data_IF_914558598917
#
_entry.id   IF_914558598917
#
_cell.length_a   1.000
_cell.length_b   1.000
_cell.length_c   1.000
_cell.angle_alpha   90.00
_cell.angle_beta   90.00
_cell.angle_gamma   90.00
#
_symmetry.space_group_name_H-M   'P 1'
#
loop_
_entity.id
_entity.type
_entity.pdbx_description
1 polymer ?
#
# COMPACT_ATOMS: atom_id res chain seq x y z
N UNK A 1 13.86 55.51 66.51
CA UNK A 1 14.57 56.21 65.34
C UNK A 1 15.74 55.53 65.15
N UNK A 2 15.70 54.48 63.96
CA UNK A 2 16.91 54.21 63.05
C UNK A 2 16.20 53.41 61.28
N UNK A 3 16.09 54.11 60.56
CA UNK A 3 15.39 53.97 59.31
C UNK A 3 15.00 52.06 58.64
N UNK A 4 13.85 52.68 57.92
CA UNK A 4 13.62 51.48 56.98
C UNK A 4 14.22 51.36 55.57
N UNK A 5 15.10 50.50 55.28
CA UNK A 5 14.98 50.58 53.59
C UNK A 5 14.87 48.96 53.50
N UNK A 6 13.69 48.85 52.88
CA UNK A 6 13.18 48.15 51.47
C UNK A 6 13.99 48.09 50.83
N UNK A 7 14.94 46.59 50.65
CA UNK A 7 14.96 45.76 49.26
C UNK A 7 13.73 44.63 48.97
N UNK A 8 13.35 44.48 47.67
CA UNK A 8 12.64 44.03 46.89
C UNK A 8 14.06 43.09 45.90
N UNK A 9 13.55 42.22 45.66
CA UNK A 9 14.12 41.36 45.15
C UNK A 9 13.87 39.66 44.74
N UNK A 10 12.30 39.99 43.74
CA UNK A 10 11.86 38.71 43.45
C UNK A 10 12.59 37.38 43.04
N UNK A 11 12.27 36.06 43.82
CA UNK A 11 12.84 34.64 43.24
C UNK A 11 13.56 34.72 41.99
N UNK A 12 14.86 33.99 41.30
CA UNK A 12 15.44 33.54 40.46
C UNK A 12 15.70 32.49 40.41
N UNK A 13 14.94 31.41 40.53
CA UNK A 13 14.92 29.83 40.57
C UNK A 13 15.16 30.11 38.64
N UNK A 14 15.80 30.79 38.32
CA UNK A 14 15.68 30.67 36.45
C UNK A 14 16.75 28.97 36.00
N UNK A 15 15.94 27.99 36.45
CA UNK A 15 16.80 26.80 35.79
C UNK A 15 16.02 26.71 33.65
N UNK A 16 16.47 27.47 33.34
CA UNK A 16 16.50 27.35 31.66
C UNK A 16 16.61 26.21 31.54
N UNK A 17 15.55 25.29 31.48
CA UNK A 17 14.85 23.85 30.77
C UNK A 17 14.95 24.48 29.07
N UNK A 18 16.13 23.84 28.36
CA UNK A 18 16.60 24.04 27.08
C UNK A 18 16.18 23.02 26.89
N UNK A 19 14.25 22.62 26.55
CA UNK A 19 14.41 21.48 26.07
C UNK A 19 14.23 21.73 24.65
N UNK A 20 15.24 20.97 23.84
CA UNK A 20 15.43 20.71 22.87
C UNK A 20 14.15 19.91 21.93
N UNK A 21 13.63 21.03 21.05
CA UNK A 21 12.43 20.19 20.69
C UNK A 21 12.99 19.32 19.08
N UNK A 22 13.02 17.80 19.38
CA UNK A 22 13.42 17.62 18.38
C UNK A 22 12.25 17.62 17.09
N UNK A 23 12.75 18.02 16.05
CA UNK A 23 12.20 18.32 14.92
C UNK A 23 11.12 16.42 14.45
N UNK A 24 9.70 16.93 14.97
CA UNK A 24 9.04 15.38 14.30
C UNK A 24 9.03 15.25 12.77
N UNK A 25 9.84 14.24 12.51
CA UNK A 25 9.16 14.44 10.97
C UNK A 25 8.16 13.40 10.69
N UNK A 26 7.19 14.96 10.09
CA UNK A 26 6.26 15.14 9.41
C UNK A 26 6.33 13.98 8.86
N UNK A 27 5.57 12.58 8.76
CA UNK A 27 5.37 11.43 8.02
C UNK A 27 3.45 11.83 6.75
N UNK A 28 4.09 13.16 6.71
CA UNK A 28 3.03 13.68 5.52
C UNK A 28 2.73 12.39 4.80
N UNK A 29 1.35 12.26 4.34
CA UNK A 29 0.99 10.93 3.11
C UNK A 29 0.21 12.27 2.07
N UNK A 30 1.11 11.85 1.15
CA UNK A 30 0.64 12.79 -0.78
C UNK A 30 -0.05 11.59 -1.47
N UNK A 31 -1.31 11.56 -1.82
CA UNK A 31 -2.29 11.63 -2.64
C UNK A 31 -1.69 11.56 -3.91
N UNK A 32 -1.21 11.37 -4.94
CA UNK A 32 -1.06 11.51 -6.43
C UNK A 32 -2.72 12.34 -7.54
N UNK A 33 -2.37 12.72 -8.53
CA UNK A 33 -3.39 12.65 -9.00
C UNK A 33 -4.30 11.45 -9.66
N UNK A 34 -3.57 10.14 -9.60
CA UNK A 34 -3.88 9.47 -10.11
C UNK A 34 -4.64 8.67 -8.90
N UNK A 35 -4.39 9.03 -8.02
CA UNK A 35 -5.86 8.84 -6.26
C UNK A 35 -4.74 7.83 -5.86
N UNK A 36 -3.55 7.67 -5.75
CA UNK A 36 -1.92 6.56 -4.95
C UNK A 36 -2.10 7.73 -3.39
N UNK A 37 -1.86 7.06 -2.65
CA UNK A 37 -1.25 7.43 -1.79
C UNK A 37 -0.13 7.05 -1.52
N UNK A 38 1.00 7.61 -1.03
CA UNK A 38 2.44 7.84 -0.68
C UNK A 38 2.77 8.43 0.55
N UNK A 39 3.81 7.48 1.26
CA UNK A 39 4.02 7.82 2.59
C UNK A 39 5.76 8.42 1.99
N UNK A 40 6.70 8.19 3.18
CA UNK A 40 7.92 8.14 3.27
C UNK A 40 8.44 7.03 3.00
N UNK A 41 7.74 5.82 3.27
CA UNK A 41 8.44 4.63 2.27
C UNK A 41 8.38 4.55 1.03
N UNK A 42 7.48 4.94 0.21
CA UNK A 42 7.28 4.91 -1.17
C UNK A 42 8.38 5.73 -2.14
N UNK A 43 8.93 5.33 -2.88
CA UNK A 43 9.91 5.75 -3.86
C UNK A 43 9.76 6.75 -4.75
N UNK A 44 8.52 7.15 -4.57
CA UNK A 44 7.15 8.53 -5.15
C UNK A 44 7.48 9.17 -4.44
N UNK A 45 7.24 9.34 -3.22
CA UNK A 45 7.21 10.45 -2.31
C UNK A 45 7.53 11.70 -2.51
N UNK A 46 8.79 11.89 -2.58
CA UNK A 46 9.58 12.70 -2.99
C UNK A 46 9.75 13.35 -4.25
N UNK A 47 9.27 12.77 -4.90
CA UNK A 47 9.06 12.92 -6.48
C UNK A 47 7.66 13.57 -6.63
N UNK A 48 6.40 13.46 -6.00
CA UNK A 48 4.98 14.14 -6.43
C UNK A 48 5.45 15.76 -6.56
N UNK A 49 5.50 16.14 -7.32
CA UNK A 49 4.97 17.88 -7.64
C UNK A 49 3.55 18.48 -6.95
N UNK A 50 3.01 17.27 -7.97
CA UNK A 50 1.66 17.96 -7.86
C UNK A 50 0.48 16.33 -6.73
N UNK A 51 0.52 16.83 -5.85
CA UNK A 51 -0.25 16.23 -4.93
C UNK A 51 -1.47 17.07 -3.66
N UNK A 52 -2.00 15.63 -3.15
CA UNK A 52 -2.89 16.41 -1.62
C UNK A 52 -2.41 16.12 -0.62
N UNK A 53 -2.14 16.55 0.58
CA UNK A 53 -1.49 16.26 1.98
C UNK A 53 -2.37 15.49 2.71
N UNK A 54 -1.56 14.67 3.52
CA UNK A 54 -3.01 13.94 4.39
C UNK A 54 -1.84 13.38 5.89
N UNK A 55 -2.38 13.90 6.62
CA UNK A 55 -1.77 13.26 8.18
C UNK A 55 -1.23 12.01 7.95
N UNK A 56 -1.99 10.74 7.68
CA UNK A 56 -1.57 9.57 7.72
C UNK A 56 -2.29 8.90 6.62
N UNK A 57 -1.85 7.94 6.24
CA UNK A 57 -2.57 6.69 5.15
C UNK A 57 -3.65 6.50 5.10
N UNK A 58 -4.10 6.37 6.28
CA UNK A 58 -5.63 6.02 6.32
C UNK A 58 -6.47 6.95 5.89
N UNK A 59 -6.01 8.13 6.42
CA UNK A 59 -6.82 10.07 6.39
C UNK A 59 -6.53 10.15 5.00
N UNK A 60 -5.64 9.38 3.80
CA UNK A 60 -5.55 9.30 2.37
C UNK A 60 -6.83 8.88 2.21
N UNK A 61 -6.65 6.96 2.63
CA UNK A 61 -7.64 6.16 2.06
C UNK A 61 -8.97 6.15 2.40
N UNK A 62 -9.23 7.30 3.38
CA UNK A 62 -10.45 7.57 3.68
C UNK A 62 -11.55 8.81 2.93
N UNK A 63 -10.61 9.10 1.88
CA UNK A 63 -10.64 10.12 1.03
C UNK A 63 -10.46 9.93 -0.47
N UNK A 64 -10.98 8.74 -0.86
CA UNK A 64 -10.79 7.33 -2.04
C UNK A 64 -9.12 7.71 -2.13
N UNK A 65 -8.48 7.58 -2.09
CA UNK A 65 -7.02 6.74 -2.54
C UNK A 65 -6.83 5.35 -1.90
N UNK A 66 -5.61 5.33 -2.74
CA UNK A 66 -5.25 4.19 -3.08
C UNK A 66 -4.26 3.66 -2.57
N UNK A 67 -4.01 2.33 -1.80
CA UNK A 67 -2.06 2.25 -1.94
C UNK A 67 -1.34 1.98 -2.72
N UNK A 68 -0.09 2.47 -2.77
CA UNK A 68 1.21 2.32 -3.55
C UNK A 68 1.42 0.23 -3.53
N UNK A 69 2.15 0.00 -4.83
CA UNK A 69 2.44 -1.28 -4.49
C UNK A 69 3.66 -1.38 -3.76
N UNK A 70 3.01 -2.60 -3.26
CA UNK A 70 3.96 -2.90 -2.19
C UNK A 70 4.08 -2.05 -0.80
N UNK A 71 3.34 -1.57 -0.49
CA UNK A 71 3.12 -1.05 0.92
C UNK A 71 2.93 -2.37 1.86
N UNK A 72 3.71 -1.88 2.58
CA UNK A 72 3.71 -2.65 4.11
C UNK A 72 3.06 -2.34 5.49
N UNK A 73 2.42 -2.66 5.86
CA UNK A 73 1.63 -2.11 7.02
C UNK A 73 2.46 -2.68 7.88
N UNK A 74 2.86 -1.58 8.60
CA UNK A 74 3.83 -2.23 9.93
C UNK A 74 3.56 -2.45 11.40
N UNK A 75 2.40 -2.14 11.63
CA UNK A 75 1.19 -2.46 12.91
C UNK A 75 -0.12 -3.52 12.13
N UNK A 76 0.41 -4.65 13.18
CA UNK A 76 -0.74 -5.62 12.83
C UNK A 76 -1.90 -5.05 13.38
N UNK A 77 -2.96 -5.02 12.64
CA UNK A 77 -4.41 -5.40 12.26
C UNK A 77 -5.06 -6.08 10.97
N UNK A 78 -5.40 -7.01 11.06
CA UNK A 78 -5.32 -7.47 9.67
C UNK A 78 -5.80 -6.85 8.26
N UNK A 79 -5.33 -7.05 7.85
CA UNK A 79 -5.46 -8.00 6.31
C UNK A 79 -5.03 -8.65 6.64
N UNK A 80 -6.24 -9.62 6.28
CA UNK A 80 -6.00 -11.07 5.67
C UNK A 80 -5.60 -11.58 4.60
N UNK A 81 -4.25 -11.20 4.35
CA UNK A 81 -3.27 -11.83 3.46
C UNK A 81 -2.96 -12.76 3.23
N UNK A 82 -4.11 -14.23 3.54
CA UNK A 82 -3.91 -15.29 3.35
C UNK A 82 -3.27 -15.38 2.10
N UNK A 83 -4.41 -14.40 0.81
CA UNK A 83 -3.99 -14.45 -0.24
C UNK A 83 -2.35 -13.48 -0.52
N UNK A 84 -1.53 -14.94 -0.92
CA UNK A 84 -0.15 -14.31 -1.46
C UNK A 84 -0.05 -14.53 -2.95
N UNK A 85 0.22 -13.83 -3.52
CA UNK A 85 0.61 -13.84 -5.35
C UNK A 85 1.70 -14.69 -5.55
N UNK A 86 2.82 -14.60 -4.64
CA UNK A 86 4.08 -15.01 -4.48
C UNK A 86 3.69 -16.71 -4.81
N UNK A 87 2.60 -17.21 -4.15
CA UNK A 87 2.63 -18.61 -3.99
C UNK A 87 2.41 -18.92 -5.48
N UNK A 88 1.59 -18.23 -6.13
CA UNK A 88 1.46 -18.81 -7.83
C UNK A 88 2.13 -17.86 -8.99
N UNK A 89 3.27 -18.37 -9.17
CA UNK A 89 4.45 -17.80 -9.68
C UNK A 89 4.07 -18.05 -11.48
N UNK A 90 3.82 -19.55 -11.46
CA UNK A 90 3.42 -20.00 -12.94
C UNK A 90 2.10 -20.73 -12.60
N UNK A 91 1.32 -21.26 -14.12
CA UNK A 91 0.81 -22.17 -14.19
C UNK A 91 1.08 -23.71 -13.74
N UNK A 92 0.56 -24.97 -13.83
CA UNK A 92 1.36 -25.86 -12.75
C UNK A 92 0.72 -26.93 -13.91
N UNK A 93 1.38 -27.47 -14.39
CA UNK A 93 1.57 -28.98 -15.39
C UNK A 93 1.82 -29.86 -14.50
N UNK A 94 0.40 -30.54 -13.46
CA UNK A 94 0.97 -31.69 -12.81
C UNK A 94 0.95 -32.73 -13.23
N UNK A 95 0.55 -33.21 -13.99
CA UNK A 95 0.45 -34.64 -15.01
C UNK A 95 1.34 -34.99 -16.42
N UNK A 96 2.14 -33.88 -16.70
CA UNK A 96 2.77 -33.87 -17.48
C UNK A 96 2.50 -33.74 -18.81
N UNK A 97 1.22 -33.60 -18.98
CA UNK A 97 1.00 -33.74 -20.27
C UNK A 97 0.87 -32.38 -21.64
N UNK A 98 1.76 -31.87 -21.14
CA UNK A 98 1.84 -30.25 -21.80
C UNK A 98 0.94 -29.47 -21.48
N UNK A 99 -0.43 -29.53 -20.91
CA UNK A 99 -1.14 -28.77 -20.59
C UNK A 99 -1.41 -27.88 -19.32
N UNK A 100 -0.65 -26.75 -18.81
CA UNK A 100 -0.96 -26.85 -17.75
C UNK A 100 -2.42 -26.29 -17.13
N UNK A 101 -2.01 -26.13 -15.98
CA UNK A 101 -3.70 -25.83 -15.10
C UNK A 101 -4.31 -24.46 -16.15
N UNK A 102 -4.01 -23.48 -16.93
CA UNK A 102 -4.60 -22.59 -17.80
C UNK A 102 -5.34 -23.20 -18.88
N UNK A 103 -4.36 -24.10 -19.42
CA UNK A 103 -5.30 -25.05 -20.59
C UNK A 103 -6.40 -25.94 -20.18
N UNK A 104 -6.02 -26.69 -18.95
CA UNK A 104 -6.89 -27.68 -18.55
C UNK A 104 -8.46 -26.91 -17.96
N UNK A 105 -8.20 -25.57 -17.59
CA UNK A 105 -9.27 -24.84 -17.14
C UNK A 105 -10.18 -24.45 -18.35
N UNK A 106 -9.54 -23.46 -19.65
CA UNK A 106 -10.28 -22.92 -20.54
C UNK A 106 -10.85 -24.33 -21.54
N UNK A 107 -10.01 -25.57 -21.41
CA UNK A 107 -11.00 -26.70 -22.32
C UNK A 107 -12.21 -27.13 -20.98
N UNK A 108 -12.14 -26.66 -19.95
CA UNK A 108 -13.19 -27.40 -19.22
C UNK A 108 -14.29 -26.53 -18.65
N UNK A 109 -13.64 -24.93 -18.60
CA UNK A 109 -15.16 -24.07 -18.24
C UNK A 109 -14.79 -23.38 -19.69
N UNK A 110 -14.93 -23.04 -21.24
CA UNK A 110 -15.32 -22.90 -21.87
C UNK A 110 -16.73 -23.27 -22.87
N UNK A 111 -17.16 -21.95 -22.53
CA UNK A 111 -18.94 -22.12 -23.25
C UNK A 111 -18.66 -22.44 -24.52
N UNK A 112 -17.98 -22.07 -25.63
CA UNK A 112 -18.02 -22.13 -26.83
C UNK A 112 -16.51 -23.09 -27.13
N UNK A 113 -16.40 -23.48 -28.26
CA UNK A 113 -15.58 -24.68 -28.75
C UNK A 113 -13.88 -23.70 -28.52
N UNK A 114 -13.20 -24.33 -27.62
CA UNK A 114 -11.56 -23.83 -27.85
C UNK A 114 -11.24 -23.49 -29.04
N UNK A 115 -10.07 -23.39 -29.49
CA UNK A 115 -8.81 -22.66 -30.68
C UNK A 115 -7.60 -22.90 -29.90
N UNK A 116 -7.17 -24.39 -30.49
CA UNK A 116 -5.84 -25.13 -29.83
C UNK A 116 -4.59 -23.79 -30.89
N UNK A 117 -3.68 -23.60 -30.52
CA UNK A 117 -2.69 -22.78 -31.32
C UNK A 117 -1.80 -23.96 -32.45
N UNK A 118 -1.76 -25.14 -32.13
CA UNK A 118 -1.11 -25.74 -33.22
C UNK A 118 -2.00 -27.27 -32.50
N UNK A 119 -1.43 -28.04 -33.66
CA UNK A 119 -1.74 -29.74 -33.44
C UNK A 119 -1.41 -30.88 -31.89
N UNK A 120 -0.74 -30.05 -31.26
CA UNK A 120 -0.26 -30.63 -30.30
C UNK A 120 -1.06 -30.50 -28.97
N UNK A 121 -1.61 -29.22 -28.85
CA UNK A 121 -3.11 -29.08 -27.83
C UNK A 121 -2.36 -28.57 -26.45
N UNK A 122 -0.76 -28.15 -26.49
CA UNK A 122 -0.77 -27.99 -25.45
C UNK A 122 -1.07 -26.13 -25.51
N UNK A 123 -1.44 -25.63 -26.11
CA UNK A 123 -1.77 -24.03 -25.99
C UNK A 123 -2.95 -23.56 -26.52
N UNK A 124 -3.85 -22.87 -25.68
CA UNK A 124 -5.31 -22.44 -26.34
C UNK A 124 -4.88 -21.35 -26.58
N UNK A 125 -5.74 -20.48 -27.53
CA UNK A 125 -5.20 -19.07 -28.28
C UNK A 125 -6.85 -18.50 -28.47
N UNK A 126 -7.82 -19.18 -28.00
CA UNK A 126 -9.16 -18.49 -27.82
C UNK A 126 -10.19 -19.56 -27.68
N UNK A 127 -10.75 -19.23 -26.84
CA UNK A 127 -12.00 -19.36 -25.69
C UNK A 127 -13.24 -18.63 -25.11
N UNK A 128 -14.43 -19.00 -24.39
CA UNK A 128 -15.06 -17.80 -23.95
C UNK A 128 -15.66 -18.18 -22.59
N UNK A 129 -15.78 -17.60 -21.33
CA UNK A 129 -16.23 -17.87 -20.05
C UNK A 129 -17.77 -17.30 -20.40
N UNK A 130 -18.82 -17.66 -20.04
CA UNK A 130 -19.55 -17.23 -19.35
C UNK A 130 -19.16 -16.18 -17.88
N UNK A 131 -19.33 -15.13 -17.95
CA UNK A 131 -19.49 -14.35 -16.56
C UNK A 131 -20.89 -14.36 -16.44
N UNK A 132 -20.95 -14.69 -14.91
CA UNK A 132 -22.45 -14.85 -14.09
C UNK A 132 -23.25 -13.27 -13.93
N UNK A 133 -24.30 -13.10 -14.61
CA UNK A 133 -24.99 -12.37 -14.38
C UNK A 133 -25.25 -12.02 -12.78
N UNK A 134 -25.32 -10.77 -12.45
CA UNK A 134 -25.31 -10.63 -11.15
C UNK A 134 -26.36 -9.47 -11.09
#
# INVERSE_FOLDING_TARGET
MKSVVTALTISCFAITLSQGHAAQHINLVKKSSSGICHDVGSRWHSKLKRFKAYATIDACLAKGGRMYSGYRVTNGEGIDSEYSRDLFPHWVDDDKDCQDTRVEVLITQSSVPVVFADKSNCQVTTGGLVRPLH
#
